data_IF_025880547991
#
_entry.id   IF_025880547991
#
_cell.length_a   1.000
_cell.length_b   1.000
_cell.length_c   1.000
_cell.angle_alpha   90.00
_cell.angle_beta   90.00
_cell.angle_gamma   90.00
#
_symmetry.space_group_name_H-M   'P 1'
#
loop_
_entity.id
_entity.type
_entity.pdbx_description
1 polymer ?
#
# COMPACT_ATOMS: atom_id res chain seq x y z
N UNK A 1 8.39 7.19 -5.35
CA UNK A 1 8.69 7.39 -4.22
C UNK A 1 8.00 5.65 -3.56
N UNK A 2 6.75 5.79 -3.60
CA UNK A 2 6.18 4.37 -2.97
C UNK A 2 6.96 3.70 -3.56
N UNK A 3 6.80 3.47 -5.16
CA UNK A 3 7.41 2.13 -5.66
C UNK A 3 8.48 1.42 -4.71
N UNK A 4 9.71 2.29 -4.64
CA UNK A 4 11.17 2.15 -3.76
C UNK A 4 10.46 1.65 -2.77
N UNK A 5 9.77 2.47 -1.74
CA UNK A 5 9.37 1.63 -0.46
C UNK A 5 9.12 0.04 -0.45
N UNK A 6 7.93 -0.13 -1.58
CA UNK A 6 7.43 -1.89 -1.99
C UNK A 6 8.92 -2.60 -2.05
N UNK A 7 9.68 -1.98 -3.02
CA UNK A 7 10.00 -3.11 -3.60
C UNK A 7 11.64 -3.20 -2.53
N UNK A 8 12.15 -2.37 -1.89
CA UNK A 8 13.02 -2.55 -0.79
C UNK A 8 13.04 -3.77 -0.08
N UNK A 9 13.90 -4.47 0.43
CA UNK A 9 14.75 -5.36 1.00
C UNK A 9 14.91 -4.81 2.62
N UNK A 10 14.29 -5.36 3.56
CA UNK A 10 13.22 -5.33 3.62
C UNK A 10 12.23 -3.91 3.30
N UNK A 11 10.71 -4.22 3.19
CA UNK A 11 9.98 -2.70 2.82
C UNK A 11 10.14 -1.47 3.71
N UNK A 12 9.93 -0.57 3.06
CA UNK A 12 9.73 0.58 4.13
C UNK A 12 8.14 1.05 4.00
N UNK A 13 8.37 1.76 5.65
CA UNK A 13 6.87 2.26 5.49
C UNK A 13 6.74 3.74 5.20
N UNK A 14 5.69 4.10 4.65
CA UNK A 14 5.40 5.37 4.61
C UNK A 14 5.11 5.98 5.15
N UNK A 15 4.74 7.44 4.52
CA UNK A 15 4.01 8.60 5.65
C UNK A 15 3.20 9.45 4.15
N UNK A 16 2.37 9.59 4.39
CA UNK A 16 1.37 10.41 3.58
C UNK A 16 0.30 11.50 4.11
N UNK A 17 -0.15 12.54 3.37
CA UNK A 17 -1.35 13.29 3.86
C UNK A 17 -2.22 12.99 2.90
N UNK A 18 -3.11 12.53 3.52
CA UNK A 18 -4.60 11.93 2.67
C UNK A 18 -5.68 12.79 3.02
N UNK A 19 -6.47 13.24 1.84
CA UNK A 19 -7.59 14.02 1.92
C UNK A 19 -9.09 13.58 1.46
N UNK A 20 -8.80 12.32 1.37
CA UNK A 20 -9.62 11.35 0.26
C UNK A 20 -11.24 10.77 1.53
N UNK A 21 -11.27 11.25 2.31
CA UNK A 21 -11.85 10.90 3.11
C UNK A 21 -12.57 12.57 4.25
N UNK A 22 -13.43 12.06 5.29
CA UNK A 22 -14.00 12.88 5.78
C UNK A 22 -12.71 13.53 7.17
N UNK A 23 -11.96 12.80 7.19
CA UNK A 23 -10.93 13.46 8.40
C UNK A 23 -9.58 13.48 7.34
N UNK A 24 -8.88 14.85 7.08
CA UNK A 24 -7.83 14.63 6.52
C UNK A 24 -6.73 14.61 7.16
N UNK A 25 -5.75 14.48 7.39
CA UNK A 25 -4.40 14.15 7.92
C UNK A 25 -3.14 13.38 7.48
N UNK A 26 -2.28 13.25 7.78
CA UNK A 26 -1.41 12.15 8.04
C UNK A 26 -1.51 10.88 8.00
N UNK A 27 -1.03 10.04 7.34
CA UNK A 27 -1.01 8.33 7.70
C UNK A 27 0.33 7.97 7.42
N UNK A 28 0.56 7.12 8.57
CA UNK A 28 1.50 6.09 8.51
C UNK A 28 0.81 4.75 7.64
N UNK A 29 1.72 4.36 6.58
CA UNK A 29 1.28 2.87 6.58
C UNK A 29 2.59 2.23 6.04
N UNK A 30 2.08 0.74 5.89
CA UNK A 30 2.72 -0.63 5.63
C UNK A 30 2.51 -0.54 4.09
N UNK A 31 3.42 0.22 3.09
CA UNK A 31 2.76 -0.01 1.36
C UNK A 31 2.54 -1.40 0.43
N UNK A 32 1.09 -1.97 0.47
CA UNK A 32 1.47 -3.36 -0.03
C UNK A 32 1.33 -3.46 -1.42
N UNK A 33 0.34 -2.38 -2.36
CA UNK A 33 0.44 -2.90 -3.87
C UNK A 33 -0.29 -1.18 -4.32
N UNK A 34 0.32 -1.19 -5.69
CA UNK A 34 -0.74 0.34 -6.48
C UNK A 34 -1.47 -0.39 -7.21
N UNK A 35 -2.23 -0.44 -7.49
CA UNK A 35 -3.30 -0.96 -8.60
C UNK A 35 -4.68 -0.31 -9.00
N UNK A 36 -5.55 -0.37 -10.08
CA UNK A 36 -6.20 0.47 -10.22
C UNK A 36 -7.36 -0.62 -9.45
N UNK A 37 -9.03 0.17 -8.89
CA UNK A 37 -10.00 -0.04 -8.01
C UNK A 37 -10.71 -0.50 -9.19
N UNK A 38 -12.27 -0.82 -8.29
CA UNK A 38 -13.07 -1.39 -9.69
C UNK A 38 -13.48 -0.02 -10.45
N UNK A 39 -13.43 1.01 -9.32
CA UNK A 39 -13.63 2.58 -10.60
C UNK A 39 -12.80 3.05 -11.41
N UNK A 40 -11.70 2.59 -11.64
CA UNK A 40 -10.32 2.40 -12.50
C UNK A 40 -10.20 3.91 -11.98
N UNK A 41 -9.71 3.76 -10.73
CA UNK A 41 -9.03 4.81 -9.89
C UNK A 41 -7.68 4.06 -9.31
N UNK A 42 -6.38 5.07 -9.57
CA UNK A 42 -5.38 4.46 -9.08
C UNK A 42 -5.20 4.46 -7.59
N UNK A 43 -4.47 3.82 -6.87
CA UNK A 43 -5.15 2.94 -5.64
C UNK A 43 -3.55 2.62 -5.12
N UNK A 44 -3.71 2.78 -3.82
CA UNK A 44 -2.35 2.77 -2.35
C UNK A 44 -3.35 1.47 -1.68
N UNK A 45 -2.92 0.04 -1.61
CA UNK A 45 -3.61 -0.76 -1.01
C UNK A 45 -2.24 -0.72 0.33
N UNK A 46 -2.86 -0.62 1.48
CA UNK A 46 -1.99 -0.69 2.64
C UNK A 46 -2.11 -0.97 3.54
N UNK A 47 -1.52 -1.87 4.91
CA UNK A 47 -1.77 -1.87 6.14
C UNK A 47 -1.60 -0.37 6.93
N UNK A 48 -2.90 0.59 7.47
CA UNK A 48 -2.62 1.23 8.11
C UNK A 48 -2.44 0.65 9.77
N UNK A 49 -1.34 1.73 10.34
CA UNK A 49 -0.97 2.02 11.09
C UNK A 49 -0.73 3.14 12.16
N UNK A 50 -0.88 4.57 11.67
CA UNK A 50 -1.84 5.50 12.27
C UNK A 50 -1.82 6.74 11.62
N UNK A 51 -3.04 7.54 12.51
CA UNK A 51 -3.25 8.36 11.59
C UNK A 51 -4.79 8.83 12.07
N UNK A 52 -5.88 9.57 11.10
CA UNK A 52 -7.32 9.56 11.87
C UNK A 52 -7.51 8.56 10.34
N UNK A 53 -8.91 8.02 11.03
CA UNK A 53 -8.95 6.95 10.23
C UNK A 53 -11.02 6.87 10.59
N UNK A 54 -11.57 6.57 9.47
CA UNK A 54 -12.67 6.43 9.26
C UNK A 54 -14.01 5.18 9.57
N UNK A 55 -12.57 4.18 9.28
CA UNK A 55 -12.89 2.80 9.19
C UNK A 55 -12.27 1.87 9.99
N UNK A 56 -12.20 2.13 11.23
CA UNK A 56 -12.10 1.74 12.76
C UNK A 56 -10.21 1.69 12.80
N UNK A 57 -9.19 0.44 13.50
CA UNK A 57 -8.13 0.32 13.94
C UNK A 57 -7.47 -0.44 12.57
N UNK A 58 -6.07 -0.60 12.90
CA UNK A 58 -5.22 -1.17 12.20
C UNK A 58 -5.60 -2.27 11.08
N UNK A 59 -5.39 -1.94 9.90
CA UNK A 59 -6.05 -3.11 8.90
C UNK A 59 -5.82 -2.65 7.45
N UNK A 60 -5.94 -3.35 6.50
CA UNK A 60 -5.86 -2.95 4.82
C UNK A 60 -6.98 -2.17 5.03
N UNK A 61 -6.37 -0.80 4.08
CA UNK A 61 -7.67 0.17 3.31
C UNK A 61 -6.69 0.51 2.06
N UNK A 62 -7.46 1.08 1.09
CA UNK A 62 -7.28 1.54 -0.08
C UNK A 62 -7.27 3.23 0.15
N UNK A 63 -6.28 3.60 -0.36
CA UNK A 63 -6.08 5.08 -0.59
C UNK A 63 -6.18 5.56 -1.90
N UNK A 64 -6.91 6.23 -2.50
CA UNK A 64 -7.01 6.73 -4.30
C UNK A 64 -5.75 8.09 -3.79
N UNK A 65 -5.02 7.42 -5.32
CA UNK A 65 -3.76 8.18 -5.00
C UNK A 65 -3.66 9.55 -5.70
N UNK A 66 -4.90 10.40 -5.76
CA UNK A 66 -5.48 11.36 -6.02
C UNK A 66 -5.27 12.25 -4.88
N UNK A 67 -6.20 11.62 -4.14
CA UNK A 67 -6.13 12.42 -3.14
C UNK A 67 -4.63 12.41 -1.82
N UNK A 68 -3.35 11.50 -2.43
CA UNK A 68 -2.49 10.98 -1.68
C UNK A 68 -1.18 12.40 -1.82
N UNK A 69 -0.86 13.08 -1.23
CA UNK A 69 0.46 14.09 -1.44
C UNK A 69 1.14 13.78 0.04
N UNK A 70 2.73 14.78 -0.08
CA UNK A 70 3.61 14.68 0.40
C UNK A 70 3.72 13.49 1.34
N UNK A 71 4.19 12.69 0.42
CA UNK A 71 4.73 11.26 0.75
C UNK A 71 6.18 11.28 0.93
N UNK A 72 6.66 10.93 2.38
CA UNK A 72 8.25 10.20 2.68
C UNK A 72 8.16 8.75 3.18
N UNK A 73 9.15 8.39 2.93
CA UNK A 73 9.31 7.15 2.75
C UNK A 73 10.39 7.00 4.10
N UNK A 74 9.59 6.49 5.05
CA UNK A 74 10.66 6.21 6.43
C UNK A 74 11.30 5.46 6.26
N UNK A 75 12.39 5.45 7.71
CA UNK A 75 13.63 4.80 7.77
C UNK A 75 12.73 3.22 8.27
N UNK A 76 11.79 3.43 8.82
CA UNK A 76 11.22 1.75 9.76
C UNK A 76 10.75 1.01 8.56
N UNK A 77 11.18 -0.18 8.65
CA UNK A 77 11.10 -1.52 7.68
C UNK A 77 9.89 -1.97 8.35
N UNK A 78 9.47 -2.76 7.51
CA UNK A 78 8.04 -3.94 8.14
C UNK A 78 8.69 -5.81 7.20
N UNK A 79 8.44 -6.97 8.28
CA UNK A 79 8.90 -7.69 7.73
C UNK A 79 8.13 -7.94 6.33
N UNK A 80 7.11 -7.67 6.01
CA UNK A 80 6.52 -8.09 4.65
C UNK A 80 5.13 -8.25 4.82
N UNK A 81 4.21 -8.73 3.59
CA UNK A 81 2.99 -8.86 3.68
C UNK A 81 2.23 -8.99 4.78
N UNK A 82 1.34 -8.67 5.13
CA UNK A 82 0.23 -8.74 6.19
C UNK A 82 -0.29 -9.61 6.12
N UNK A 83 -1.23 -10.69 6.75
CA UNK A 83 -2.15 -11.67 6.65
C UNK A 83 -3.34 -11.29 6.26
N UNK A 84 -3.86 -12.00 4.71
CA UNK A 84 -4.80 -11.23 3.82
C UNK A 84 -4.43 -10.71 3.00
N UNK A 85 -3.26 -10.56 2.56
CA UNK A 85 -2.50 -9.97 1.30
C UNK A 85 -2.79 -10.69 0.23
N UNK A 86 -3.25 -9.89 -0.64
CA UNK A 86 -3.73 -10.47 -2.13
C UNK A 86 -2.92 -10.69 -3.26
N UNK A 87 -1.84 -11.06 -3.66
CA UNK A 87 -0.73 -10.43 -4.19
C UNK A 87 -1.38 -10.31 -5.65
N UNK A 88 -2.72 -10.89 -6.39
CA UNK A 88 -3.14 -10.43 -7.62
C UNK A 88 -4.51 -9.77 -7.44
N UNK A 89 -4.21 -8.87 -6.20
CA UNK A 89 -5.42 -7.76 -6.21
C UNK A 89 -6.63 -8.27 -5.45
N UNK A 90 -7.30 -9.44 -5.29
CA UNK A 90 -8.10 -10.05 -5.19
C UNK A 90 -9.54 -9.90 -5.86
N UNK A 91 -10.27 -9.59 -5.63
CA UNK A 91 -11.53 -9.36 -6.14
C UNK A 91 -11.98 -7.43 -6.33
N UNK A 92 -11.27 -6.50 -5.81
CA UNK A 92 -11.32 -5.22 -5.92
C UNK A 92 -10.21 -4.26 -6.24
N UNK A 93 -9.20 -5.41 -7.01
CA UNK A 93 -8.02 -4.56 -7.79
C UNK A 93 -7.53 -4.54 -8.85
N UNK A 94 -7.04 -4.74 -9.77
CA UNK A 94 -6.62 -5.00 -10.96
C UNK A 94 -5.84 -4.09 -11.57
N UNK A 95 -5.07 -4.84 -12.59
CA UNK A 95 -3.69 -3.63 -13.63
C UNK A 95 -2.53 -3.34 -12.49
N UNK A 96 -2.73 -4.24 -11.53
CA UNK A 96 -1.59 -4.09 -10.96
C UNK A 96 -0.11 -3.30 -11.14
N UNK A 97 0.63 -2.34 -10.80
CA UNK A 97 1.28 -1.53 -11.17
C UNK A 97 2.66 -1.98 -10.18
N UNK A 98 2.44 -2.30 -8.81
CA UNK A 98 3.63 -2.55 -7.81
C UNK A 98 2.87 -3.61 -7.01
N UNK A 99 3.58 -4.13 -6.48
CA UNK A 99 3.17 -5.34 -5.14
C UNK A 99 4.47 -5.92 -4.71
N UNK A 100 4.52 -6.30 -3.05
CA UNK A 100 4.61 -7.15 -1.95
C UNK A 100 5.20 -8.06 -2.52
N UNK A 101 5.92 -9.10 -2.79
CA UNK A 101 6.44 -10.47 -2.95
C UNK A 101 6.00 -11.17 -2.27
N UNK A 102 5.12 -12.04 -2.22
CA UNK A 102 5.08 -13.44 -1.25
C UNK A 102 6.32 -14.40 -1.29
N UNK A 103 6.87 -14.47 -0.17
CA UNK A 103 7.63 -15.23 0.09
C UNK A 103 7.11 -16.37 -0.15
N UNK A 104 7.98 -17.08 -1.63
CA UNK A 104 7.11 -18.17 -1.86
C UNK A 104 8.53 -19.01 -2.38
N UNK A 105 7.69 -20.51 -2.52
CA UNK A 105 9.02 -21.22 -2.82
C UNK A 105 9.11 -20.90 -4.40
N UNK A 106 8.93 -20.62 -4.70
CA UNK A 106 9.11 -20.80 -6.07
C UNK A 106 9.26 -19.89 -6.83
N UNK A 107 9.93 -20.06 -7.64
CA UNK A 107 9.74 -19.45 -8.50
C UNK A 107 9.98 -17.96 -9.03
N UNK A 108 10.55 -17.70 -9.15
CA UNK A 108 10.18 -16.45 -9.34
C UNK A 108 9.76 -15.49 -9.85
N UNK A 109 9.95 -14.42 -9.91
CA UNK A 109 8.93 -13.81 -10.71
C UNK A 109 9.60 -12.80 -10.91
N UNK A 110 9.41 -11.99 -10.95
CA UNK A 110 9.75 -10.65 -11.24
C UNK A 110 9.07 -9.93 -10.98
N UNK A 111 8.92 -9.10 -10.37
CA UNK A 111 8.38 -8.14 -9.99
C UNK A 111 8.66 -7.44 -10.98
N UNK A 112 7.85 -6.15 -11.08
CA UNK A 112 8.18 -5.01 -11.57
C UNK A 112 7.74 -3.95 -11.01
N UNK A 113 7.89 -3.15 -11.06
CA UNK A 113 7.44 -2.02 -10.54
C UNK A 113 8.35 -0.39 -11.01
#
# INVERSE_FOLDING_TARGET
>A
MIHQAINSNPPHLIQFYYTGDSQPGYRTVEPHMIALNLNDALCLSAWFLSGPSTSGPQGFKEYEMEFVSEVTVLEETFAGPRPGYQPDGGKILHSIQCHLLVPAPSRRSKLDC
#
